data_IF_495617735342
#
_entry.id   IF_495617735342
#
_cell.length_a   1.000
_cell.length_b   1.000
_cell.length_c   1.000
_cell.angle_alpha   90.00
_cell.angle_beta   90.00
_cell.angle_gamma   90.00
#
_symmetry.space_group_name_H-M   'P 1'
#
loop_
_entity.id
_entity.type
_entity.pdbx_description
1 polymer ?
#
# COMPACT_ATOMS: atom_id res chain seq x y z
N UNK A 1 -13.41 26.57 -16.49
CA UNK A 1 -12.07 26.48 -15.41
C UNK A 1 -12.20 25.60 -15.19
N UNK A 2 -11.64 24.49 -15.68
CA UNK A 2 -11.03 23.25 -14.32
C UNK A 2 -10.27 23.73 -12.99
N UNK A 3 -11.57 24.08 -12.11
CA UNK A 3 -10.37 23.91 -10.33
C UNK A 3 -9.34 22.95 -10.28
N UNK A 4 -8.35 22.80 -11.04
CA UNK A 4 -7.11 21.61 -10.52
C UNK A 4 -7.74 21.85 -8.72
N UNK A 5 -8.39 21.47 -8.09
CA UNK A 5 -7.88 21.35 -6.42
C UNK A 5 -6.81 20.72 -6.30
N UNK A 6 -6.07 21.82 -5.45
CA UNK A 6 -5.10 20.44 -4.86
C UNK A 6 -5.37 19.33 -4.38
N UNK A 7 -4.60 18.23 -4.94
CA UNK A 7 -5.36 16.40 -4.46
C UNK A 7 -4.88 16.60 -2.83
N UNK A 8 -5.71 16.04 -2.31
CA UNK A 8 -5.54 15.81 -0.91
C UNK A 8 -4.49 14.87 -0.56
N UNK A 9 -3.82 14.68 0.84
CA UNK A 9 -2.64 13.79 0.78
C UNK A 9 -2.86 12.40 0.57
N UNK A 10 -3.88 11.93 0.27
CA UNK A 10 -4.58 11.03 0.32
C UNK A 10 -4.37 9.69 -1.01
N UNK A 11 -3.92 8.42 -0.41
CA UNK A 11 -3.77 7.86 -1.30
C UNK A 11 -4.13 7.30 -2.62
N UNK A 12 -5.54 7.86 -2.42
CA UNK A 12 -6.33 7.56 -3.45
C UNK A 12 -6.22 8.65 -4.72
N UNK A 13 -6.21 9.72 -4.40
CA UNK A 13 -5.59 11.53 -5.17
C UNK A 13 -4.54 10.96 -5.84
N UNK A 14 -3.22 10.24 -5.03
CA UNK A 14 -2.03 9.34 -5.71
C UNK A 14 -2.62 8.70 -6.82
N UNK A 15 -3.19 7.62 -6.34
CA UNK A 15 -3.28 7.25 -7.65
C UNK A 15 -4.12 7.28 -8.30
N UNK A 16 -4.80 8.40 -8.51
CA UNK A 16 -5.85 8.28 -9.89
C UNK A 16 -4.70 9.49 -10.70
N UNK A 17 -3.90 10.48 -9.64
CA UNK A 17 -2.93 10.91 -10.45
C UNK A 17 -2.02 9.84 -10.89
N UNK A 18 -1.56 9.06 -10.61
CA UNK A 18 -0.93 8.16 -11.21
C UNK A 18 -1.65 7.08 -12.53
N UNK A 19 -2.90 7.06 -12.74
CA UNK A 19 -3.41 6.38 -13.65
C UNK A 19 -3.52 7.39 -14.68
N UNK A 20 -4.23 8.66 -14.21
CA UNK A 20 -4.04 9.81 -15.34
C UNK A 20 -2.60 10.02 -16.14
N UNK A 21 -1.44 9.97 -15.58
CA UNK A 21 -0.23 9.93 -16.13
C UNK A 21 0.03 8.37 -16.79
N UNK A 22 -0.26 7.30 -16.65
CA UNK A 22 0.27 6.34 -16.86
C UNK A 22 -0.80 6.32 -18.22
N UNK A 23 -1.93 6.76 -18.78
CA UNK A 23 -2.77 6.81 -19.67
C UNK A 23 -2.18 7.44 -20.44
N UNK A 24 -1.54 9.12 -20.13
CA UNK A 24 -1.11 9.46 -20.95
C UNK A 24 0.54 9.52 -21.59
N UNK A 25 1.28 8.40 -20.71
CA UNK A 25 2.37 7.64 -21.16
C UNK A 25 2.22 6.25 -22.38
N UNK A 26 0.34 5.71 -22.14
CA UNK A 26 0.59 4.37 -22.83
C UNK A 26 0.19 5.17 -24.27
N UNK A 27 -0.26 5.97 -23.76
CA UNK A 27 -1.25 6.89 -25.69
C UNK A 27 0.22 7.77 -26.27
N UNK A 28 1.32 8.15 -25.56
CA UNK A 28 2.30 8.64 -26.18
C UNK A 28 3.33 7.25 -26.61
N UNK A 29 3.38 6.70 -25.97
CA UNK A 29 3.75 5.03 -26.57
C UNK A 29 2.78 4.54 -27.94
N UNK A 30 1.97 4.35 -27.43
CA UNK A 30 1.13 3.83 -28.85
C UNK A 30 1.28 4.55 -30.10
N UNK A 31 1.66 6.06 -29.96
CA UNK A 31 2.31 7.18 -31.30
C UNK A 31 3.04 6.89 -31.51
N UNK A 32 4.53 6.44 -30.37
CA UNK A 32 5.33 6.20 -31.04
C UNK A 32 5.82 4.62 -31.76
N UNK A 33 4.99 4.00 -30.95
CA UNK A 33 4.92 2.96 -31.85
C UNK A 33 4.14 2.60 -33.25
N UNK A 34 3.54 3.45 -33.99
CA UNK A 34 2.77 4.45 -35.23
C UNK A 34 3.65 4.67 -35.73
N UNK A 35 4.91 5.47 -35.33
CA UNK A 35 5.49 5.85 -36.01
C UNK A 35 5.10 7.52 -36.16
N UNK A 36 4.24 7.95 -35.33
CA UNK A 36 3.33 9.34 -35.41
C UNK A 36 4.41 10.16 -34.29
N UNK A 37 5.18 9.66 -33.28
CA UNK A 37 5.64 10.47 -32.27
C UNK A 37 7.17 10.34 -32.31
N UNK A 38 7.86 11.22 -31.66
CA UNK A 38 9.42 11.13 -31.38
C UNK A 38 9.59 10.65 -29.63
N UNK A 39 10.13 9.90 -29.29
CA UNK A 39 11.08 9.45 -28.18
C UNK A 39 10.45 10.66 -26.76
N UNK A 40 10.53 11.77 -27.44
CA UNK A 40 10.64 12.90 -26.55
C UNK A 40 9.87 13.05 -25.78
N UNK A 41 8.39 13.13 -26.15
CA UNK A 41 6.72 13.40 -25.41
C UNK A 41 6.96 12.04 -24.33
N UNK A 42 7.25 11.05 -24.44
CA UNK A 42 7.06 10.14 -23.86
C UNK A 42 8.29 9.92 -23.00
N UNK A 43 9.35 10.63 -22.67
CA UNK A 43 10.28 11.31 -22.10
C UNK A 43 10.31 12.51 -20.95
N UNK A 44 9.24 13.44 -21.84
CA UNK A 44 8.97 14.42 -20.56
C UNK A 44 7.87 13.90 -19.77
N UNK A 45 6.67 13.03 -19.99
CA UNK A 45 5.91 12.49 -19.43
C UNK A 45 6.61 11.39 -17.82
N UNK A 46 7.48 10.88 -18.58
CA UNK A 46 8.25 10.16 -17.57
C UNK A 46 9.00 11.11 -16.16
N UNK A 47 9.65 12.40 -17.07
CA UNK A 47 9.89 13.46 -16.14
C UNK A 47 9.05 13.84 -15.28
N UNK A 48 7.80 14.05 -15.52
CA UNK A 48 6.73 14.64 -15.29
C UNK A 48 6.06 13.82 -14.08
N UNK A 49 6.21 12.47 -14.34
CA UNK A 49 5.53 11.28 -13.30
C UNK A 49 6.85 11.39 -11.90
N UNK A 50 7.91 11.54 -12.35
CA UNK A 50 9.03 11.64 -11.32
C UNK A 50 9.07 12.85 -10.43
N UNK A 51 9.14 13.48 -10.72
CA UNK A 51 8.80 15.05 -10.52
C UNK A 51 7.45 15.43 -9.87
N UNK A 52 6.51 14.71 -9.84
CA UNK A 52 5.31 14.84 -9.18
C UNK A 52 5.00 13.61 -8.43
N UNK A 53 5.55 12.32 -8.59
CA UNK A 53 6.11 11.60 -6.89
C UNK A 53 7.37 12.24 -5.75
N UNK A 54 8.07 12.98 -6.27
CA UNK A 54 8.90 13.37 -5.42
C UNK A 54 8.23 14.54 -4.73
N UNK A 55 7.23 15.59 -5.05
CA UNK A 55 6.41 16.90 -4.84
C UNK A 55 5.79 16.15 -3.57
N UNK A 56 5.05 15.02 -4.13
CA UNK A 56 3.48 14.04 -3.41
C UNK A 56 4.39 13.51 -1.85
N UNK A 57 5.42 13.03 -2.21
CA UNK A 57 6.37 12.72 -1.24
C UNK A 57 6.61 13.31 0.09
N UNK A 58 6.17 14.87 -0.48
CA UNK A 58 6.62 15.21 0.77
C UNK A 58 5.64 16.30 1.56
N UNK A 59 4.30 15.63 0.85
CA UNK A 59 2.46 15.62 1.37
C UNK A 59 1.83 14.66 2.34
N UNK A 60 2.47 12.92 1.52
CA UNK A 60 1.62 12.40 2.20
C UNK A 60 1.73 12.09 4.01
N UNK A 61 0.67 12.25 4.60
CA UNK A 61 0.48 11.90 6.06
C UNK A 61 0.72 10.53 6.08
N UNK A 62 1.77 10.70 7.19
CA UNK A 62 2.56 9.53 7.55
C UNK A 62 1.23 8.63 8.43
N UNK A 63 -0.15 9.12 9.18
CA UNK A 63 -1.56 8.95 9.55
C UNK A 63 -2.34 8.43 8.69
N UNK A 64 -2.24 8.58 7.48
CA UNK A 64 -3.25 7.81 6.39
C UNK A 64 -3.43 6.26 7.24
N UNK A 65 -4.38 6.15 7.76
CA UNK A 65 -4.76 4.36 7.91
C UNK A 65 -5.98 4.20 7.48
N UNK A 66 -5.64 2.76 6.65
CA UNK A 66 -7.43 2.65 5.50
C UNK A 66 -7.55 1.05 6.29
N UNK A 67 -8.72 1.14 6.58
CA UNK A 67 -9.45 -0.05 7.34
C UNK A 67 -10.30 -1.26 6.57
N UNK A 68 -10.16 -2.13 6.67
CA UNK A 68 -10.93 -3.51 5.74
C UNK A 68 -11.81 -4.01 6.83
N UNK A 69 -12.78 -5.26 6.32
CA UNK A 69 -13.30 -6.21 7.09
C UNK A 69 -12.51 -7.25 6.57
N UNK A 70 -12.12 -7.39 5.75
CA UNK A 70 -11.66 -8.48 4.56
C UNK A 70 -10.14 -8.26 4.45
N UNK A 71 -9.11 -9.48 4.42
CA UNK A 71 -7.74 -9.38 3.58
C UNK A 71 -8.24 -9.50 2.13
N UNK A 72 -8.88 -10.03 1.81
CA UNK A 72 -9.06 -9.68 0.05
C UNK A 72 -10.12 -8.44 -0.49
N UNK A 73 -10.33 -7.51 0.85
CA UNK A 73 -10.40 -6.26 0.30
C UNK A 73 -9.55 -5.31 0.17
N UNK A 74 -8.39 -5.78 1.62
CA UNK A 74 -7.02 -4.76 1.74
C UNK A 74 -6.02 -4.91 0.17
N UNK A 75 -5.84 -6.52 -0.35
CA UNK A 75 -5.16 -7.26 -1.26
C UNK A 75 -5.59 -6.51 -2.64
N UNK A 76 -6.98 -6.05 -2.79
CA UNK A 76 -8.01 -5.74 -3.86
C UNK A 76 -7.37 -4.36 -4.32
N UNK A 77 -7.42 -3.84 -2.49
CA UNK A 77 -6.92 -2.31 -2.34
C UNK A 77 -5.57 -2.13 -3.06
N UNK A 78 -4.50 -2.62 -1.88
CA UNK A 78 -3.25 -2.34 -2.53
C UNK A 78 -2.73 -2.78 -4.00
N UNK A 79 -2.87 -3.77 -4.41
CA UNK A 79 -3.11 -4.16 -6.59
C UNK A 79 -3.33 -3.16 -6.88
N UNK A 80 -4.13 -2.76 -6.67
CA UNK A 80 -5.13 -1.67 -7.70
C UNK A 80 -4.52 -0.65 -7.69
N UNK A 81 -3.75 -0.27 -6.55
CA UNK A 81 -2.86 1.03 -6.69
C UNK A 81 -1.61 0.91 -7.75
N UNK A 82 -1.19 -0.15 -8.23
CA UNK A 82 -0.07 -0.93 -9.02
C UNK A 82 0.95 0.35 -8.52
N UNK A 83 1.39 0.80 -7.74
CA UNK A 83 2.37 1.59 -6.53
C UNK A 83 3.09 0.15 -5.75
N UNK A 84 2.79 -0.99 -5.45
CA UNK A 84 3.59 -1.65 -4.89
C UNK A 84 3.49 -2.90 -5.93
N UNK A 85 4.82 -3.97 -6.13
CA UNK A 85 4.85 -4.96 -6.41
C UNK A 85 3.98 -5.79 -6.26
N UNK A 86 3.64 -6.54 -7.23
CA UNK A 86 1.62 -7.57 -6.65
C UNK A 86 2.71 -8.71 -5.74
N UNK A 87 3.75 -9.18 -5.95
CA UNK A 87 4.48 -10.33 -5.37
C UNK A 87 4.78 -9.75 -3.82
N UNK A 88 4.93 -8.56 -3.67
CA UNK A 88 5.07 -8.02 -2.05
C UNK A 88 3.63 -7.86 -1.71
N UNK A 89 2.74 -7.63 -2.57
CA UNK A 89 1.55 -7.31 -1.77
C UNK A 89 1.29 -9.02 -1.28
N UNK A 90 1.15 -10.01 -2.15
CA UNK A 90 0.67 -11.04 -1.63
C UNK A 90 1.45 -11.78 -0.35
N UNK A 91 2.78 -11.35 -0.62
CA UNK A 91 3.64 -11.64 0.30
C UNK A 91 3.26 -11.02 1.99
N UNK A 92 2.97 -10.10 1.88
CA UNK A 92 2.42 -9.25 3.11
C UNK A 92 0.64 -9.62 3.28
N UNK A 93 -0.19 -10.25 2.53
CA UNK A 93 -1.20 -10.77 2.75
C UNK A 93 -1.42 -12.19 3.41
N UNK A 94 -0.15 -12.94 2.92
CA UNK A 94 0.04 -13.83 3.45
C UNK A 94 0.59 -14.39 4.83
N UNK A 95 2.12 -13.08 5.14
CA UNK A 95 1.97 -12.65 6.54
C UNK A 95 0.67 -12.53 7.54
N UNK A 96 -0.37 -11.31 6.99
CA UNK A 96 -1.68 -11.53 8.09
C UNK A 96 -2.29 -12.47 8.32
N UNK A 97 -2.46 -13.19 7.02
CA UNK A 97 -3.02 -14.72 7.61
C UNK A 97 -2.55 -15.32 8.12
N UNK A 98 -1.07 -15.54 8.23
CA UNK A 98 -0.70 -16.45 9.41
C UNK A 98 -0.88 -15.81 10.66
N UNK A 99 -1.27 -14.23 11.25
CA UNK A 99 -1.47 -13.77 12.32
C UNK A 99 -3.02 -14.12 12.51
N UNK A 100 -3.47 -14.05 11.62
CA UNK A 100 -4.97 -14.57 11.23
C UNK A 100 -5.41 -16.17 12.11
N UNK A 101 -4.68 -16.82 11.10
CA UNK A 101 -4.74 -18.23 11.73
C UNK A 101 -3.90 -18.27 13.37
N UNK A 102 -3.28 -17.43 13.59
CA UNK A 102 -2.49 -17.92 14.77
C UNK A 102 -3.85 -17.37 15.95
N UNK A 103 -4.38 -16.08 15.40
CA UNK A 103 -5.26 -15.43 16.72
C UNK A 103 -6.64 -16.62 16.87
N UNK A 104 -7.13 -17.21 15.54
CA UNK A 104 -8.21 -18.02 15.54
C UNK A 104 -7.75 -19.42 15.90
N UNK A 105 -6.61 -19.92 16.42
CA UNK A 105 -6.24 -21.14 17.40
C UNK A 105 -5.74 -20.45 18.89
N UNK A 106 -5.60 -19.47 18.99
CA UNK A 106 -5.23 -18.93 20.40
C UNK A 106 -7.34 -18.74 20.76
N UNK A 107 -8.34 -19.09 19.86
CA UNK A 107 -9.90 -18.38 20.52
C UNK A 107 -10.43 -17.17 20.20
N UNK A 108 -9.39 -16.54 19.63
CA UNK A 108 -9.49 -14.63 19.35
C UNK A 108 -10.53 -14.81 18.24
N UNK A 109 -10.92 -13.69 18.02
CA UNK A 109 -11.78 -13.36 16.98
C UNK A 109 -10.83 -12.07 16.32
N UNK A 110 -10.71 -12.51 15.09
CA UNK A 110 -10.05 -10.71 14.43
C UNK A 110 -11.23 -10.13 13.92
N UNK A 111 -11.21 -8.80 13.96
CA UNK A 111 -12.31 -7.51 13.71
C UNK A 111 -11.99 -7.32 12.49
N UNK A 112 -10.49 -7.06 11.84
CA UNK A 112 -10.44 -5.48 10.62
C UNK A 112 -9.15 -5.45 10.59
N UNK A 113 -8.96 -5.22 9.57
CA UNK A 113 -7.07 -5.04 8.71
C UNK A 113 -6.99 -3.24 8.75
N UNK A 114 -5.81 -3.18 8.71
CA UNK A 114 -5.14 -1.72 8.79
C UNK A 114 -4.40 -1.58 7.81
N UNK A 115 -3.62 -0.17 6.95
CA UNK A 115 -2.96 -0.72 6.20
C UNK A 115 -2.58 0.97 6.56
N UNK A 116 -1.25 1.37 7.15
CA UNK A 116 -1.02 2.54 7.16
C UNK A 116 0.35 2.63 6.37
N UNK A 117 0.38 3.82 5.13
CA UNK A 117 1.22 4.44 4.89
C UNK A 117 2.31 5.16 5.45
N UNK A 118 3.56 4.77 4.96
CA UNK A 118 4.84 4.81 5.32
C UNK A 118 6.01 5.10 4.15
N UNK A 119 6.67 5.78 4.56
CA UNK A 119 7.76 6.63 3.54
C UNK A 119 9.00 6.27 4.43
N UNK A 120 10.10 5.74 3.40
CA UNK A 120 11.85 4.52 4.08
C UNK A 120 12.24 5.59 3.90
N UNK A 121 13.36 5.52 4.71
CA UNK A 121 14.46 6.27 4.61
C UNK A 121 15.17 6.97 3.42
N UNK A 122 14.81 6.16 2.39
CA UNK A 122 14.63 6.61 1.34
C UNK A 122 13.59 7.63 0.05
N UNK A 123 12.86 7.91 1.18
CA UNK A 123 11.70 8.65 0.79
C UNK A 123 10.50 7.79 -0.39
N UNK A 124 11.33 6.99 -0.44
CA UNK A 124 9.99 5.62 -1.02
C UNK A 124 8.77 5.38 -0.89
N UNK A 125 7.53 5.60 -1.33
CA UNK A 125 6.20 4.85 -0.56
C UNK A 125 6.05 3.63 0.01
N UNK A 126 5.84 3.33 1.29
CA UNK A 126 5.65 1.63 1.60
C UNK A 126 4.12 1.83 2.23
N UNK A 127 3.88 0.74 2.75
CA UNK A 127 2.69 0.39 3.60
C UNK A 127 3.15 -0.84 4.78
N UNK A 128 2.72 -0.58 5.52
CA UNK A 128 2.51 -1.46 6.79
C UNK A 128 0.85 -1.83 7.12
N UNK A 129 0.96 -3.07 7.56
CA UNK A 129 -0.52 -3.78 7.69
C UNK A 129 -0.39 -4.39 8.91
N UNK A 130 -1.62 -4.31 9.81
CA UNK A 130 -1.60 -4.73 10.92
C UNK A 130 -3.15 -5.79 10.77
N UNK A 131 -2.97 -6.96 11.73
CA UNK A 131 -4.39 -8.14 11.90
C UNK A 131 -5.21 -7.24 13.32
N UNK A 132 -6.22 -6.77 13.35
CA UNK A 132 -6.61 -6.67 14.56
C UNK A 132 -7.46 -7.72 15.18
N UNK A 133 -7.22 -7.91 16.67
CA UNK A 133 -7.98 -8.92 17.31
C UNK A 133 -8.80 -8.45 18.24
N UNK A 134 -10.02 -9.17 18.49
CA UNK A 134 -10.69 -8.79 20.33
C UNK A 134 -10.21 -9.72 20.99
N UNK A 135 -9.77 -8.59 22.20
CA UNK A 135 -9.33 -9.37 23.49
C UNK A 135 -10.00 -9.30 24.66
N UNK A 136 -10.44 -10.32 25.21
CA UNK A 136 -11.70 -10.45 26.04
C UNK A 136 -11.54 -10.99 27.49
N UNK A 137 -10.22 -10.79 27.72
CA UNK A 137 -9.43 -11.19 28.96
C UNK A 137 -8.10 -10.76 28.69
N UNK A 138 -7.22 -9.96 29.42
CA UNK A 138 -5.59 -9.64 29.48
C UNK A 138 -4.84 -11.18 28.22
N UNK A 139 -4.84 -11.34 27.52
CA UNK A 139 -3.88 -11.88 26.98
C UNK A 139 -2.41 -12.39 27.69
N UNK A 140 -2.29 -13.33 28.23
CA UNK A 140 -0.85 -13.61 28.73
C UNK A 140 -0.25 -13.22 27.85
N UNK A 141 0.66 -12.87 27.85
CA UNK A 141 1.82 -11.95 27.02
C UNK A 141 2.15 -12.94 26.22
N UNK A 142 2.19 -14.40 26.48
CA UNK A 142 2.57 -15.63 25.54
C UNK A 142 1.13 -16.56 24.08
N UNK A 143 0.41 -15.37 24.75
CA UNK A 143 -0.67 -15.45 23.23
C UNK A 143 -0.53 -14.65 22.35
N UNK A 144 -0.12 -13.00 22.67
CA UNK A 144 0.23 -11.92 21.95
C UNK A 144 1.61 -12.52 21.22
N UNK A 145 2.70 -13.02 21.86
CA UNK A 145 3.80 -13.53 21.17
C UNK A 145 4.20 -14.31 20.37
N UNK A 146 3.03 -15.35 20.75
CA UNK A 146 2.69 -16.47 19.47
C UNK A 146 1.80 -16.19 18.49
N UNK A 147 1.58 -15.14 18.26
CA UNK A 147 0.39 -14.23 17.01
C UNK A 147 1.49 -13.87 16.44
N UNK A 148 2.14 -12.81 16.91
CA UNK A 148 3.24 -11.87 16.45
C UNK A 148 4.49 -12.81 15.93
N UNK A 149 4.79 -13.58 16.30
CA UNK A 149 6.08 -14.46 15.72
C UNK A 149 5.41 -15.64 14.91
N UNK A 150 4.15 -15.51 14.35
CA UNK A 150 3.52 -16.50 13.50
C UNK A 150 3.97 -16.83 12.70
N UNK A 151 4.54 -14.98 11.75
CA UNK A 151 4.64 -15.47 10.16
C UNK A 151 5.81 -15.89 10.19
N UNK A 152 6.18 -16.75 8.72
CA UNK A 152 7.52 -17.13 8.44
C UNK A 152 8.47 -16.35 8.54
N UNK A 153 8.28 -15.33 7.69
CA UNK A 153 9.07 -13.99 7.81
C UNK A 153 8.50 -12.88 8.43
N UNK A 154 9.13 -12.45 9.74
CA UNK A 154 9.08 -11.65 10.84
C UNK A 154 9.03 -10.07 10.17
N UNK A 155 8.32 -9.37 10.57
CA UNK A 155 8.48 -8.38 10.19
C UNK A 155 9.15 -7.24 11.56
N UNK A 156 9.27 -5.70 11.28
CA UNK A 156 10.09 -5.26 12.59
C UNK A 156 8.91 -5.24 13.88
N UNK A 157 7.77 -5.20 13.74
CA UNK A 157 7.14 -4.77 14.53
C UNK A 157 6.39 -6.29 14.97
N UNK A 158 6.73 -7.31 13.90
CA UNK A 158 6.44 -8.16 15.22
C UNK A 158 7.49 -8.98 15.84
N UNK A 159 8.30 -7.98 16.00
CA UNK A 159 9.88 -8.44 17.39
C UNK A 159 9.53 -7.40 18.05
N UNK A 160 8.79 -6.31 18.28
CA UNK A 160 8.59 -5.57 19.01
C UNK A 160 7.31 -6.05 20.26
N UNK A 161 6.90 -7.35 20.08
CA UNK A 161 6.39 -7.32 21.25
C UNK A 161 6.20 -8.36 22.17
#
# INVERSE_FOLDING_TARGET
>A
MNYFHNPTTRLEDLVEYYKSIKHEENLAYARIASGRDTSTVFRSLKQRRKKIEREYRGILNPEDCYEFFQLDELEQFLVSTTLFPECRVHESIVHEQAHCDAATRAGLSVVDFHCWLALTKRSAVTYALSTRVVVSALPLHEVYKQISTAPAQRSYFDLYH
#
